data_IF_655729744471
#
_entry.id   IF_655729744471
#
_cell.length_a   1.000
_cell.length_b   1.000
_cell.length_c   1.000
_cell.angle_alpha   90.00
_cell.angle_beta   90.00
_cell.angle_gamma   90.00
#
_symmetry.space_group_name_H-M   'P 1'
#
loop_
_entity.id
_entity.type
_entity.pdbx_description
1 polymer ?
#
# COMPACT_ATOMS: atom_id res chain seq x y z
N UNK A 1 -28.23 -39.89 5.74
CA UNK A 1 -28.88 -38.15 6.23
C UNK A 1 -28.18 -37.84 4.66
N UNK A 2 -28.58 -37.25 3.19
CA UNK A 2 -27.81 -36.59 2.45
C UNK A 2 -28.30 -35.52 2.11
N UNK A 3 -27.48 -34.52 2.58
CA UNK A 3 -27.78 -33.06 2.39
C UNK A 3 -28.30 -32.49 0.87
N UNK A 4 -29.52 -32.35 0.64
CA UNK A 4 -30.19 -31.89 -0.69
C UNK A 4 -29.52 -30.73 -1.31
N UNK A 5 -29.18 -30.07 -0.57
CA UNK A 5 -29.04 -28.37 -1.07
C UNK A 5 -27.63 -27.75 -1.24
N UNK A 6 -26.32 -28.63 -1.23
CA UNK A 6 -25.09 -27.93 -1.50
C UNK A 6 -24.68 -27.37 -2.89
N UNK A 7 -25.34 -26.33 -2.80
CA UNK A 7 -24.83 -25.55 -4.40
C UNK A 7 -23.16 -25.48 -3.95
N UNK A 8 -22.83 -25.83 -5.22
CA UNK A 8 -20.83 -25.34 -4.97
C UNK A 8 -20.95 -24.61 -5.97
N UNK A 9 -21.34 -22.86 -5.47
CA UNK A 9 -21.52 -21.74 -6.03
C UNK A 9 -19.87 -21.01 -6.42
N UNK A 10 -19.12 -22.17 -7.09
CA UNK A 10 -17.74 -21.33 -7.75
C UNK A 10 -17.30 -22.58 -8.98
N UNK A 11 -18.03 -22.14 -10.21
CA UNK A 11 -16.68 -23.03 -11.26
C UNK A 11 -15.68 -22.26 -10.81
N UNK A 12 -14.75 -22.55 -10.27
CA UNK A 12 -13.21 -22.17 -10.47
C UNK A 12 -12.64 -23.04 -12.00
N UNK A 13 -12.64 -21.80 -12.57
CA UNK A 13 -11.99 -22.23 -13.73
C UNK A 13 -10.15 -21.89 -13.47
N UNK A 14 -9.47 -23.51 -13.71
CA UNK A 14 -8.66 -23.36 -13.20
C UNK A 14 -7.61 -22.59 -14.18
N UNK A 15 -8.18 -22.25 -15.25
CA UNK A 15 -7.79 -21.57 -16.60
C UNK A 15 -7.20 -19.82 -16.01
N UNK A 16 -8.37 -19.67 -15.35
CA UNK A 16 -8.37 -18.16 -14.69
C UNK A 16 -7.22 -17.98 -13.98
N UNK A 17 -7.20 -18.75 -12.95
CA UNK A 17 -6.34 -18.68 -11.98
C UNK A 17 -5.04 -18.87 -12.25
N UNK A 18 -4.69 -19.64 -13.48
CA UNK A 18 -3.39 -20.21 -13.87
C UNK A 18 -3.32 -18.76 -14.72
N UNK A 19 -3.90 -18.09 -15.39
CA UNK A 19 -3.82 -16.44 -16.17
C UNK A 19 -3.50 -15.98 -14.81
N UNK A 20 -4.55 -15.41 -13.67
CA UNK A 20 -3.66 -14.86 -12.23
C UNK A 20 -2.72 -15.16 -11.79
N UNK A 21 -1.92 -15.89 -12.10
CA UNK A 21 -0.88 -16.16 -11.56
C UNK A 21 0.45 -15.66 -12.44
N UNK A 22 0.41 -16.30 -14.01
CA UNK A 22 1.30 -15.82 -14.36
C UNK A 22 1.66 -14.28 -14.89
N UNK A 23 0.42 -13.65 -14.87
CA UNK A 23 0.24 -11.94 -14.67
C UNK A 23 0.94 -11.61 -13.70
N UNK A 24 0.67 -12.53 -12.29
CA UNK A 24 1.32 -12.04 -11.44
C UNK A 24 3.21 -12.21 -11.21
N UNK A 25 3.11 -13.34 -11.45
CA UNK A 25 4.37 -13.66 -11.96
C UNK A 25 5.36 -13.10 -13.06
N UNK A 26 5.16 -12.56 -14.30
CA UNK A 26 5.35 -11.19 -15.01
C UNK A 26 4.96 -9.85 -14.24
N UNK A 27 4.55 -9.84 -13.42
CA UNK A 27 4.41 -8.49 -13.21
C UNK A 27 5.10 -8.19 -11.87
N UNK A 28 5.62 -9.05 -11.06
CA UNK A 28 6.48 -9.04 -10.21
C UNK A 28 7.93 -8.95 -11.03
N UNK A 29 8.00 -10.02 -12.01
CA UNK A 29 9.95 -9.81 -12.53
C UNK A 29 9.73 -8.38 -13.22
N UNK A 30 8.29 -7.83 -13.44
CA UNK A 30 8.70 -6.43 -14.39
C UNK A 30 9.05 -5.50 -13.41
N UNK A 31 8.24 -5.62 -12.25
CA UNK A 31 8.41 -4.42 -11.00
C UNK A 31 9.55 -4.57 -10.36
N UNK A 32 10.14 -5.89 -9.92
CA UNK A 32 11.23 -6.30 -9.41
C UNK A 32 12.65 -5.79 -10.71
N UNK A 33 12.17 -5.85 -11.78
CA UNK A 33 13.11 -5.02 -12.60
C UNK A 33 13.28 -2.95 -12.52
N UNK A 34 12.19 -2.90 -12.54
CA UNK A 34 11.88 -1.24 -13.01
C UNK A 34 12.14 -0.63 -11.14
N UNK A 35 11.83 -1.24 -10.10
CA UNK A 35 11.56 -0.66 -8.81
C UNK A 35 13.36 -1.03 -8.24
N UNK A 36 14.31 -1.28 -8.82
CA UNK A 36 15.45 -1.95 -8.55
C UNK A 36 16.25 -0.86 -8.09
N UNK A 37 16.15 -0.13 -8.58
CA UNK A 37 16.81 1.99 -8.28
C UNK A 37 16.03 2.55 -7.01
N UNK A 38 14.60 2.58 -7.18
CA UNK A 38 14.43 2.67 -6.45
C UNK A 38 14.60 2.87 -5.09
N UNK A 39 15.29 1.70 -4.44
CA UNK A 39 15.79 1.49 -3.21
C UNK A 39 17.29 2.32 -2.81
N UNK A 40 17.63 2.48 -3.88
CA UNK A 40 18.67 2.86 -4.10
C UNK A 40 18.39 4.78 -4.04
N UNK A 41 17.90 5.25 -4.75
CA UNK A 41 16.88 6.55 -4.82
C UNK A 41 16.59 6.82 -3.54
N UNK A 42 15.79 5.99 -2.25
CA UNK A 42 15.46 5.84 -1.32
C UNK A 42 16.37 6.18 -0.32
N UNK A 43 17.46 5.39 -0.20
CA UNK A 43 18.25 5.39 0.60
C UNK A 43 18.96 6.59 0.24
N UNK A 44 19.25 7.05 -0.62
CA UNK A 44 19.99 7.82 -1.07
C UNK A 44 19.61 9.34 -0.95
N UNK A 45 19.08 9.54 -2.54
CA UNK A 45 18.35 11.19 -2.59
C UNK A 45 17.24 11.51 -1.92
N UNK A 46 16.39 10.58 -1.23
CA UNK A 46 14.78 10.49 -0.77
C UNK A 46 15.13 10.56 0.81
N UNK A 47 16.34 9.91 1.48
CA UNK A 47 16.54 9.29 2.80
C UNK A 47 16.20 10.47 3.70
N UNK A 48 15.52 10.69 4.76
CA UNK A 48 14.46 11.52 5.75
C UNK A 48 13.77 12.85 4.51
N UNK A 49 13.51 12.21 3.40
CA UNK A 49 12.69 13.30 2.78
C UNK A 49 11.30 12.56 2.02
N UNK A 50 11.00 11.17 2.18
CA UNK A 50 9.61 10.65 2.14
C UNK A 50 8.70 9.97 3.29
N UNK A 51 7.76 10.27 3.12
CA UNK A 51 6.39 9.68 3.92
C UNK A 51 6.08 8.37 3.68
N UNK A 52 6.35 7.19 4.15
CA UNK A 52 5.96 5.96 3.81
C UNK A 52 4.32 6.13 4.57
N UNK A 53 3.67 5.75 3.27
CA UNK A 53 2.46 5.24 3.57
C UNK A 53 1.83 3.94 3.35
N UNK A 54 1.69 2.63 4.35
CA UNK A 54 1.76 1.70 4.05
C UNK A 54 0.51 0.98 3.81
N UNK A 55 0.27 0.45 2.31
CA UNK A 55 -1.58 -0.08 2.35
C UNK A 55 -1.78 -1.13 3.32
N UNK A 56 -2.91 -1.66 3.68
CA UNK A 56 -3.27 -2.45 3.95
C UNK A 56 -4.35 -3.66 3.15
N UNK A 57 -4.42 -4.61 3.49
CA UNK A 57 -5.23 -5.89 3.11
C UNK A 57 -7.11 -5.05 2.90
N UNK A 58 -7.53 -5.05 1.84
CA UNK A 58 -8.78 -4.88 1.69
C UNK A 58 -9.37 -5.66 2.43
N UNK A 59 -9.72 -6.83 2.83
CA UNK A 59 -10.49 -7.87 3.51
C UNK A 59 -10.05 -7.87 5.00
N UNK A 60 -9.04 -6.70 5.26
CA UNK A 60 -8.46 -6.99 6.73
C UNK A 60 -9.82 -6.48 7.75
N UNK A 61 -10.54 -7.43 8.84
CA UNK A 61 -11.66 -7.00 9.57
C UNK A 61 -11.74 -5.84 10.27
N UNK A 62 -9.96 -5.48 10.68
CA UNK A 62 -9.79 -3.94 11.45
C UNK A 62 -10.56 -2.83 10.18
N UNK A 63 -10.22 -2.86 8.91
CA UNK A 63 -10.62 -1.98 8.06
C UNK A 63 -12.06 -1.70 7.96
N UNK A 64 -13.09 -2.86 8.33
CA UNK A 64 -14.72 -2.93 7.98
C UNK A 64 -14.96 -2.58 9.54
N UNK A 65 -14.23 -3.02 10.81
CA UNK A 65 -15.03 -3.22 12.60
C UNK A 65 -14.42 -1.61 12.76
N UNK A 66 -12.95 -1.77 12.90
CA UNK A 66 -12.13 -0.87 13.74
C UNK A 66 -11.27 0.18 12.79
N UNK A 67 -11.96 1.13 11.73
CA UNK A 67 -11.21 1.74 10.89
C UNK A 67 -12.28 2.89 10.64
N UNK A 68 -12.14 4.13 10.35
CA UNK A 68 -13.29 5.31 10.05
C UNK A 68 -12.97 4.97 8.54
N UNK A 69 -12.11 4.14 7.98
CA UNK A 69 -11.70 4.15 6.49
C UNK A 69 -13.12 2.89 5.68
N UNK A 70 -14.10 3.16 5.19
CA UNK A 70 -14.87 1.84 4.41
C UNK A 70 -13.78 0.83 3.64
N UNK A 71 -13.22 1.85 2.76
CA UNK A 71 -11.95 1.36 1.78
C UNK A 71 -10.74 1.91 2.20
N UNK A 72 -9.92 1.02 1.59
CA UNK A 72 -8.16 1.27 1.19
C UNK A 72 -8.13 2.82 0.09
N UNK A 73 -9.06 2.66 -0.46
CA UNK A 73 -9.41 3.80 -1.82
C UNK A 73 -9.49 5.40 -0.90
N UNK A 74 -10.69 5.31 0.38
CA UNK A 74 -10.75 6.77 0.95
C UNK A 74 -9.57 6.65 1.98
N UNK A 75 -8.32 5.94 2.30
CA UNK A 75 -7.34 6.09 2.88
C UNK A 75 -6.54 6.59 1.74
N UNK A 76 -6.08 6.01 0.85
CA UNK A 76 -5.45 6.57 -0.58
C UNK A 76 -5.65 8.78 -0.46
N UNK A 77 -6.56 8.48 -0.82
CA UNK A 77 -7.35 9.78 -0.93
C UNK A 77 -7.11 10.73 -0.08
N UNK A 78 -7.26 10.51 1.09
CA UNK A 78 -6.95 11.26 2.56
C UNK A 78 -5.34 11.59 2.34
N UNK A 79 -4.75 10.56 2.34
CA UNK A 79 -3.67 10.62 2.68
C UNK A 79 -2.39 11.62 1.80
N UNK A 80 -3.28 11.48 0.29
CA UNK A 80 -2.30 12.52 -0.94
C UNK A 80 -3.31 13.68 -0.80
N UNK A 81 -4.54 13.94 -0.80
CA UNK A 81 -5.17 14.85 -0.22
C UNK A 81 -4.31 15.87 1.16
N UNK A 82 -4.08 15.20 2.24
CA UNK A 82 -3.46 15.81 3.06
C UNK A 82 -1.79 15.88 2.79
N UNK A 83 -1.61 15.54 2.24
CA UNK A 83 0.28 15.37 1.69
C UNK A 83 0.24 16.68 0.59
N UNK A 84 -0.78 17.05 -0.31
CA UNK A 84 -0.62 17.84 -1.50
C UNK A 84 -0.81 19.27 -0.24
N UNK A 85 -1.57 19.36 0.29
CA UNK A 85 -1.59 20.54 1.54
C UNK A 85 -0.64 21.01 2.53
N UNK A 86 0.42 19.98 3.04
CA UNK A 86 1.03 20.23 4.22
C UNK A 86 2.58 19.23 3.45
N UNK A 87 2.58 19.13 2.99
CA UNK A 87 4.02 18.39 2.80
C UNK A 87 4.85 20.03 1.98
N UNK A 88 6.53 19.84 2.39
CA UNK A 88 6.94 20.61 1.46
C UNK A 88 7.64 20.26 0.23
N UNK A 89 7.46 21.23 -0.69
CA UNK A 89 7.70 21.02 -2.19
C UNK A 89 9.38 19.43 -2.22
N UNK A 90 10.05 19.81 -1.12
CA UNK A 90 11.20 18.58 -1.29
C UNK A 90 10.48 16.96 -0.91
N UNK A 91 9.57 17.09 -0.18
CA UNK A 91 8.72 15.95 0.52
C UNK A 91 8.13 15.17 -0.55
N UNK A 92 8.38 13.53 -0.49
CA UNK A 92 7.63 12.71 -1.22
C UNK A 92 6.96 11.88 -0.27
N UNK A 93 6.01 11.00 -0.90
CA UNK A 93 4.99 10.20 -0.31
C UNK A 93 5.37 8.88 -1.56
N UNK A 94 5.55 7.62 -0.51
CA UNK A 94 5.48 6.78 -0.99
C UNK A 94 4.68 5.41 -0.45
N UNK A 95 4.12 5.29 -1.51
CA UNK A 95 2.95 4.11 -0.89
C UNK A 95 3.17 2.74 -1.30
N UNK A 96 3.40 1.96 -0.06
CA UNK A 96 3.94 0.86 -0.40
C UNK A 96 2.36 -0.33 -0.38
N UNK A 97 2.26 -0.95 -1.19
CA UNK A 97 1.22 -2.29 -1.83
C UNK A 97 1.53 -3.92 -0.77
N UNK A 98 0.61 -3.85 -0.72
CA UNK A 98 0.12 -5.35 0.15
C UNK A 98 0.81 -5.91 -0.70
N UNK A 99 1.84 -7.17 -0.14
CA UNK A 99 1.77 -8.35 -0.98
C UNK A 99 0.40 -9.45 -1.27
N UNK A 100 -0.28 -9.73 -0.64
CA UNK A 100 -1.70 -9.87 0.19
C UNK A 100 -2.36 -9.44 -1.19
N UNK A 101 -2.55 -8.21 -1.42
CA UNK A 101 -3.50 -7.19 -2.18
C UNK A 101 -3.46 -7.19 -3.62
N UNK A 102 -1.57 -7.81 -4.49
CA UNK A 102 -1.31 -7.96 -5.75
C UNK A 102 -2.49 -8.50 -6.32
N UNK A 103 -2.98 -9.37 -6.42
CA UNK A 103 -3.67 -10.10 -7.07
C UNK A 103 -5.33 -10.07 -7.68
N UNK A 104 -6.04 -9.07 -5.94
CA UNK A 104 -7.14 -8.54 -5.77
C UNK A 104 -7.31 -6.80 -6.09
N UNK A 105 -6.63 -6.29 -6.18
CA UNK A 105 -6.40 -4.80 -5.73
C UNK A 105 -5.26 -4.10 -6.85
N UNK A 106 -5.16 -3.07 -7.95
CA UNK A 106 -4.77 -2.40 -8.22
C UNK A 106 -4.72 -1.00 -8.18
N UNK A 107 -4.10 -0.17 -6.97
CA UNK A 107 -4.05 1.42 -6.46
C UNK A 107 -3.30 2.33 -7.92
N UNK A 108 -2.67 1.43 -8.59
CA UNK A 108 -1.97 1.98 -9.62
C UNK A 108 -2.65 3.40 -10.21
N UNK A 109 -3.75 3.09 -10.77
CA UNK A 109 -4.57 3.98 -11.18
C UNK A 109 -5.20 5.03 -10.69
N UNK A 110 -5.55 5.01 -9.48
CA UNK A 110 -6.38 5.67 -8.38
C UNK A 110 -5.05 7.04 -7.86
N UNK A 111 -4.33 6.05 -7.55
CA UNK A 111 -2.87 6.54 -7.32
C UNK A 111 -2.43 8.35 -8.11
N UNK A 112 -2.37 8.00 -9.44
CA UNK A 112 -2.38 8.42 -10.56
C UNK A 112 -3.14 9.33 -10.72
N UNK A 113 -4.69 9.14 -10.92
CA UNK A 113 -5.45 10.04 -10.96
C UNK A 113 -5.67 11.32 -9.96
N UNK A 114 -5.19 10.96 -8.93
CA UNK A 114 -5.41 11.72 -7.74
C UNK A 114 -4.25 12.56 -7.54
N UNK A 115 -2.92 11.75 -8.00
CA UNK A 115 -1.76 13.02 -8.57
C UNK A 115 -1.93 14.01 -8.99
N UNK A 116 -2.81 12.90 -10.13
CA UNK A 116 -2.94 14.54 -11.13
C UNK A 116 -3.83 15.75 -10.41
N UNK A 117 -5.06 15.85 -10.01
CA UNK A 117 -6.15 16.30 -9.60
C UNK A 117 -5.52 16.59 -8.39
N UNK A 118 -4.07 16.54 -7.53
CA UNK A 118 -3.81 16.97 -6.37
C UNK A 118 -2.52 18.42 -7.05
N UNK A 119 -2.16 17.57 -8.34
CA UNK A 119 -1.07 18.48 -8.60
C UNK A 119 0.81 17.94 -8.13
N UNK A 120 0.50 16.27 -7.70
CA UNK A 120 1.57 15.74 -6.82
C UNK A 120 2.04 14.84 -7.39
N UNK A 121 1.87 14.03 -8.52
CA UNK A 121 1.96 12.98 -9.65
C UNK A 121 3.94 12.84 -9.27
N UNK A 122 4.61 13.99 -9.11
CA UNK A 122 6.06 13.43 -9.45
C UNK A 122 6.47 13.29 -7.87
N UNK A 123 6.04 13.38 -7.13
CA UNK A 123 6.66 13.38 -5.71
C UNK A 123 5.79 12.07 -4.85
N UNK A 124 4.55 11.40 -5.92
CA UNK A 124 4.35 10.38 -5.22
C UNK A 124 4.92 8.89 -5.57
N UNK A 125 5.14 8.21 -5.17
CA UNK A 125 6.23 6.60 -5.31
C UNK A 125 4.98 5.77 -4.92
N UNK A 126 4.75 4.60 -5.88
CA UNK A 126 4.37 3.07 -5.52
C UNK A 126 5.12 2.45 -5.83
N UNK A 127 5.15 1.27 -4.58
CA UNK A 127 6.39 0.32 -4.96
C UNK A 127 5.51 -0.92 -4.12
N UNK A 128 5.79 -1.64 -4.70
CA UNK A 128 5.39 -3.35 -4.95
C UNK A 128 6.52 -3.98 -3.32
N UNK A 129 7.37 -4.55 -3.94
CA UNK A 129 8.27 -5.17 -3.54
C UNK A 129 9.55 -5.25 -2.99
N UNK A 130 9.74 -4.04 -2.00
CA UNK A 130 10.74 -3.24 -1.38
C UNK A 130 10.46 -3.73 0.21
N UNK A 131 11.75 -4.16 0.63
CA UNK A 131 11.69 -4.82 2.27
C UNK A 131 11.30 -3.56 3.37
N UNK A 132 10.24 -3.67 3.79
CA UNK A 132 9.68 -2.95 4.57
C UNK A 132 10.89 -2.32 5.99
N UNK A 133 11.60 -3.22 6.67
CA UNK A 133 12.82 -2.85 7.67
C UNK A 133 13.82 -1.30 7.01
N UNK A 134 13.96 -1.96 5.54
CA UNK A 134 15.02 -1.00 4.80
C UNK A 134 14.43 0.93 4.14
N UNK A 135 12.75 0.65 4.17
CA UNK A 135 11.85 1.21 4.35
C UNK A 135 11.50 2.24 5.22
N UNK A 136 11.63 1.53 6.17
CA UNK A 136 11.54 2.41 7.83
C UNK A 136 12.73 2.78 8.20
N UNK A 137 13.73 2.70 7.95
CA UNK A 137 15.04 3.37 8.20
C UNK A 137 15.50 4.21 7.46
N UNK A 138 14.76 4.68 6.32
CA UNK A 138 15.14 6.09 5.56
C UNK A 138 13.94 6.69 5.59
N UNK A 139 12.46 6.43 5.82
CA UNK A 139 11.79 6.99 6.26
C UNK A 139 11.59 8.35 7.08
N UNK A 140 10.99 9.32 6.65
CA UNK A 140 11.00 10.38 7.54
C UNK A 140 9.59 9.99 8.52
N UNK A 141 8.63 9.56 7.90
CA UNK A 141 7.88 9.38 8.87
C UNK A 141 6.69 8.33 8.00
N UNK A 142 5.97 7.35 9.38
CA UNK A 142 5.11 6.03 8.06
C UNK A 142 3.79 6.72 8.77
N UNK A 143 2.93 6.67 7.88
CA UNK A 143 1.64 6.73 8.00
C UNK A 143 0.81 5.09 7.98
N UNK A 144 0.10 4.71 8.89
CA UNK A 144 -0.98 3.60 8.64
C UNK A 144 -2.45 3.77 9.33
N UNK A 145 -3.06 2.61 8.72
CA UNK A 145 -4.26 2.67 9.63
C UNK A 145 -4.36 2.30 10.43
N UNK A 146 -4.33 1.09 10.87
CA UNK A 146 -4.02 0.19 12.24
C UNK A 146 -3.60 -1.07 11.63
N UNK A 147 -2.25 -0.95 10.81
CA UNK A 147 -1.27 -2.04 11.05
C UNK A 147 -0.55 -2.21 11.73
N UNK A 148 -0.05 -3.84 12.30
CA UNK A 148 1.00 -4.50 12.75
C UNK A 148 2.16 -3.67 12.12
N UNK A 149 2.65 -3.01 11.14
CA UNK A 149 4.09 -2.70 10.88
C UNK A 149 3.50 -1.09 11.02
N UNK A 150 2.48 -0.78 11.85
CA UNK A 150 3.11 0.53 12.86
C UNK A 150 4.19 0.64 13.97
N UNK A 151 3.67 -1.08 14.47
CA UNK A 151 4.62 -1.74 15.76
C UNK A 151 6.18 -1.82 15.14
N UNK A 152 6.31 -1.78 13.62
CA UNK A 152 7.52 -1.96 13.40
C UNK A 152 8.13 -0.56 13.39
N UNK A 153 7.32 0.44 12.86
CA UNK A 153 7.88 1.77 12.47
C UNK A 153 8.44 2.30 14.32
N UNK A 154 7.75 2.28 15.05
CA UNK A 154 7.85 2.59 16.34
C UNK A 154 9.17 1.85 17.17
N UNK A 155 9.44 0.18 16.84
CA UNK A 155 10.71 -0.32 16.82
C UNK A 155 11.36 0.18 15.96
N UNK A 156 11.65 0.78 14.62
CA UNK A 156 12.48 1.74 14.45
C UNK A 156 12.45 3.02 14.35
N UNK A 157 12.11 3.53 15.82
CA UNK A 157 12.26 5.04 16.24
C UNK A 157 11.69 5.60 15.37
N UNK A 158 10.67 5.91 14.80
CA UNK A 158 9.89 6.65 13.11
C UNK A 158 8.78 6.98 13.99
N UNK A 159 9.03 8.58 13.60
CA UNK A 159 7.24 9.10 13.55
C UNK A 159 6.11 8.26 13.05
N UNK A 160 5.25 8.17 13.97
CA UNK A 160 3.90 7.23 13.15
C UNK A 160 2.82 8.59 13.21
N UNK A 161 2.04 8.20 12.29
CA UNK A 161 1.01 9.43 12.49
C UNK A 161 -0.48 7.51 11.64
N UNK A 162 -0.75 7.21 12.83
CA UNK A 162 -1.99 6.66 12.80
C UNK A 162 -3.09 6.96 12.36
N UNK A 163 -4.00 6.84 11.41
CA UNK A 163 -4.98 7.26 10.75
C UNK A 163 -6.14 6.43 11.01
N UNK A 164 -6.37 5.48 11.63
CA UNK A 164 -7.53 4.07 12.62
C UNK A 164 -7.68 4.97 13.91
N UNK A 165 -8.90 4.11 14.02
CA UNK A 165 -9.13 4.08 15.86
C UNK A 165 -8.61 2.60 16.36
N UNK A 166 -7.19 2.79 16.95
CA UNK A 166 -7.44 1.25 17.85
C UNK A 166 -8.01 1.72 19.24
N UNK A 167 -8.40 0.61 19.37
CA UNK A 167 -9.06 1.05 20.78
C UNK A 167 -7.49 0.28 21.98
N UNK A 168 -6.78 1.08 22.33
CA UNK A 168 -5.72 0.76 23.35
C UNK A 168 -6.80 -0.58 24.17
#
# INVERSE_FOLDING_TARGET
>A
MSFPQYRHHKAFSPWYEGKCWIRAGWRKQWYRYKERHIMEQLQTELDQRYFLAILQVYNDSQIRNHSPYKDVRNYINDVMFSFSKKATAADFLVFKHHPMDRGHRLYGPLIKKLGKQYGVSDRVIYVHDIPMPQMLSHAKAVITINSTAGISALIHNKPLKVMGRSAV
#
